data_IF_623528819422
#
_entry.id   IF_623528819422
#
_cell.length_a   1.000
_cell.length_b   1.000
_cell.length_c   1.000
_cell.angle_alpha   90.00
_cell.angle_beta   90.00
_cell.angle_gamma   90.00
#
_symmetry.space_group_name_H-M   'P 1'
#
loop_
_entity.id
_entity.type
_entity.pdbx_description
1 polymer ?
#
# COMPACT_ATOMS: atom_id res chain seq x y z
N UNK A 1 -3.76 -3.03 -36.92
CA UNK A 1 -3.22 -2.10 -35.72
C UNK A 1 -4.54 -1.82 -34.98
N UNK A 2 -4.87 -1.78 -34.13
CA UNK A 2 -6.40 -1.30 -33.00
C UNK A 2 -6.47 -0.29 -32.16
N UNK A 3 -5.01 0.41 -32.19
CA UNK A 3 -4.55 1.47 -31.33
C UNK A 3 -4.98 2.71 -31.66
N UNK A 4 -5.75 3.52 -31.30
CA UNK A 4 -6.12 4.62 -31.56
C UNK A 4 -5.49 5.74 -30.70
N UNK A 5 -4.60 6.80 -30.73
CA UNK A 5 -3.84 7.60 -30.48
C UNK A 5 -5.10 8.53 -29.95
N UNK A 6 -5.68 8.88 -28.84
CA UNK A 6 -6.37 9.38 -27.85
C UNK A 6 -6.04 10.88 -27.37
N UNK A 7 -4.90 11.22 -27.61
CA UNK A 7 -4.17 12.51 -26.75
C UNK A 7 -2.68 13.27 -27.38
N UNK A 8 -2.09 13.64 -26.54
CA UNK A 8 -1.22 13.95 -26.72
C UNK A 8 0.43 13.53 -26.13
N UNK A 9 1.59 13.43 -26.58
CA UNK A 9 2.75 12.90 -26.33
C UNK A 9 3.04 13.54 -24.38
N UNK A 10 3.04 12.02 -23.57
CA UNK A 10 3.04 12.92 -21.91
C UNK A 10 4.27 13.29 -21.71
N UNK A 11 4.01 14.69 -21.14
CA UNK A 11 5.53 15.68 -20.70
C UNK A 11 5.45 15.20 -19.23
N UNK A 12 6.42 14.03 -18.71
CA UNK A 12 6.53 13.98 -17.64
C UNK A 12 6.71 14.99 -16.95
N UNK A 13 8.13 15.93 -17.51
CA UNK A 13 8.40 17.19 -16.25
C UNK A 13 7.28 18.34 -16.35
N UNK A 14 6.30 18.44 -17.17
CA UNK A 14 5.06 19.51 -17.51
C UNK A 14 4.21 18.57 -15.86
N UNK A 15 4.00 17.71 -16.25
CA UNK A 15 3.22 16.50 -14.80
C UNK A 15 3.97 16.73 -13.83
N UNK A 16 5.07 16.79 -13.62
CA UNK A 16 5.77 17.05 -12.53
C UNK A 16 5.46 18.41 -11.79
N UNK A 17 5.46 19.51 -12.77
CA UNK A 17 6.09 20.64 -12.08
C UNK A 17 5.34 21.65 -11.40
N UNK A 18 3.78 20.91 -11.15
CA UNK A 18 2.97 21.92 -10.33
C UNK A 18 2.97 21.36 -8.62
N UNK A 19 3.73 19.82 -8.56
CA UNK A 19 2.99 19.06 -7.14
C UNK A 19 5.16 18.78 -7.28
N UNK A 20 5.92 18.92 -7.68
CA UNK A 20 7.09 18.75 -6.94
C UNK A 20 7.72 19.51 -5.83
N UNK A 21 8.19 18.49 -4.59
CA UNK A 21 8.11 19.06 -3.46
C UNK A 21 9.66 19.95 -3.39
N UNK A 22 9.59 20.89 -2.74
CA UNK A 22 10.51 21.84 -2.48
C UNK A 22 11.13 22.20 -1.21
N UNK A 23 11.71 22.51 -0.35
CA UNK A 23 12.07 23.28 0.60
C UNK A 23 11.91 22.37 1.85
N UNK A 24 11.57 22.86 2.77
CA UNK A 24 10.89 21.77 4.10
C UNK A 24 10.02 20.85 3.53
N UNK A 25 8.74 20.67 3.07
CA UNK A 25 8.18 19.48 3.01
C UNK A 25 8.99 18.57 2.09
N UNK A 26 10.08 18.94 1.55
CA UNK A 26 10.48 17.64 0.10
C UNK A 26 12.10 17.16 1.79
N UNK A 27 12.58 17.57 2.38
CA UNK A 27 13.27 17.52 3.29
C UNK A 27 12.48 16.73 5.18
N UNK A 28 11.32 17.16 5.05
CA UNK A 28 10.80 16.24 5.81
C UNK A 28 9.73 14.79 5.94
N UNK A 29 9.40 14.78 3.84
CA UNK A 29 9.32 13.19 3.62
C UNK A 29 10.51 12.48 3.41
N UNK A 30 11.70 13.35 2.88
CA UNK A 30 12.96 12.44 2.59
C UNK A 30 13.74 11.88 4.57
N UNK A 31 13.00 12.32 5.19
CA UNK A 31 13.73 12.05 6.20
C UNK A 31 12.46 10.93 6.75
N UNK A 32 11.33 10.89 6.94
CA UNK A 32 10.29 9.87 6.95
C UNK A 32 10.71 8.39 6.16
N UNK A 33 11.04 9.50 4.74
CA UNK A 33 11.42 7.66 3.70
C UNK A 33 13.08 6.96 4.36
N UNK A 34 13.64 7.44 4.77
CA UNK A 34 14.89 7.14 6.01
C UNK A 34 13.91 6.20 6.84
N UNK A 35 13.28 6.80 8.29
CA UNK A 35 13.07 5.98 9.24
C UNK A 35 11.71 4.79 8.86
N UNK A 36 11.28 5.05 7.26
CA UNK A 36 10.49 4.06 7.03
C UNK A 36 11.44 2.86 6.48
N UNK A 37 12.55 3.18 5.58
CA UNK A 37 13.97 2.42 5.44
C UNK A 37 13.66 1.35 6.61
N UNK A 38 14.74 2.32 7.57
CA UNK A 38 15.10 1.49 9.31
C UNK A 38 13.99 1.26 9.42
N UNK A 39 13.09 1.36 9.50
CA UNK A 39 11.73 -0.01 10.22
C UNK A 39 11.60 -0.78 9.45
N UNK A 40 12.16 -1.22 7.97
CA UNK A 40 11.67 -1.94 6.94
C UNK A 40 13.16 -3.34 6.91
N UNK A 41 14.23 -2.53 7.32
CA UNK A 41 15.63 -3.18 7.77
C UNK A 41 16.10 -3.95 9.07
N UNK A 42 14.97 -3.01 10.02
CA UNK A 42 14.79 -3.62 11.42
C UNK A 42 16.01 -3.01 12.24
N UNK A 43 16.12 -1.41 11.74
CA UNK A 43 17.14 -1.00 12.26
C UNK A 43 16.43 0.38 13.40
N UNK A 44 14.45 0.24 12.86
CA UNK A 44 14.11 0.78 14.04
C UNK A 44 12.84 0.03 13.81
N UNK A 45 12.56 -0.79 15.72
CA UNK A 45 11.42 -1.68 16.01
C UNK A 45 10.08 -1.03 16.00
N UNK A 46 10.14 0.03 15.36
CA UNK A 46 8.78 0.60 15.89
C UNK A 46 7.87 -0.70 14.59
N UNK A 47 6.33 -0.43 14.64
CA UNK A 47 5.25 -1.28 14.24
C UNK A 47 4.86 0.05 12.58
N UNK A 48 4.69 -0.38 11.74
CA UNK A 48 4.27 0.15 10.27
C UNK A 48 2.67 -0.31 10.19
N UNK A 49 2.09 1.19 10.35
CA UNK A 49 0.46 0.90 9.66
C UNK A 49 0.64 1.15 8.46
N UNK A 50 -0.05 0.85 7.24
CA UNK A 50 0.14 1.30 5.87
C UNK A 50 -1.95 1.38 6.19
N UNK A 51 -2.20 2.73 6.32
CA UNK A 51 -3.51 2.58 6.66
C UNK A 51 -4.61 3.74 5.88
N UNK A 52 -5.64 3.74 5.56
CA UNK A 52 -6.18 4.90 4.90
C UNK A 52 -7.45 3.96 4.30
N UNK A 53 -8.40 4.80 3.58
CA UNK A 53 -9.18 4.31 2.49
C UNK A 53 -9.30 3.10 1.34
N UNK A 54 -9.53 2.51 1.22
CA UNK A 54 -9.85 1.51 0.02
C UNK A 54 -9.30 2.31 -1.29
N UNK A 55 -10.21 3.25 -1.46
CA UNK A 55 -9.78 3.95 -2.38
C UNK A 55 -9.72 5.33 -2.18
N UNK A 56 -9.07 6.08 -2.68
CA UNK A 56 -9.00 7.82 -2.76
C UNK A 56 -10.37 8.36 -3.67
N UNK A 57 -11.45 8.27 -3.56
CA UNK A 57 -12.45 8.62 -4.32
C UNK A 57 -13.08 9.73 -4.37
N UNK A 58 -12.91 10.84 -3.17
CA UNK A 58 -12.97 12.40 -2.65
C UNK A 58 -11.91 13.06 -2.54
N UNK A 59 -11.40 13.66 -2.87
CA UNK A 59 -10.17 14.58 -2.04
C UNK A 59 -9.53 15.37 -1.03
N UNK A 60 -11.45 16.20 -0.40
CA UNK A 60 -11.44 16.54 0.57
C UNK A 60 -12.07 16.09 1.59
N UNK A 61 -12.47 14.51 1.52
CA UNK A 61 -12.57 13.67 2.55
C UNK A 61 -11.44 12.62 2.75
N UNK A 62 -10.58 12.45 1.68
CA UNK A 62 -9.45 11.92 1.65
C UNK A 62 -8.41 13.11 2.78
N UNK A 63 -8.14 14.21 2.40
CA UNK A 63 -7.92 15.15 3.37
C UNK A 63 -8.03 15.56 4.60
N UNK A 64 -8.94 15.63 4.87
CA UNK A 64 -9.78 15.47 6.40
C UNK A 64 -9.53 14.30 7.13
N UNK A 65 -9.78 12.90 6.61
CA UNK A 65 -8.74 11.84 6.92
C UNK A 65 -7.37 11.56 7.30
N UNK A 66 -6.65 12.56 6.23
CA UNK A 66 -5.41 12.77 6.35
C UNK A 66 -4.91 14.13 7.84
N UNK A 67 -5.76 14.86 7.63
CA UNK A 67 -5.08 15.63 8.90
C UNK A 67 -5.96 14.89 10.05
N UNK A 68 -6.52 14.09 10.46
CA UNK A 68 -7.24 13.25 11.65
C UNK A 68 -5.70 12.48 11.99
N UNK A 69 -5.55 11.85 10.90
CA UNK A 69 -4.62 11.03 10.89
C UNK A 69 -2.99 11.54 11.49
N UNK A 70 -2.66 12.41 10.97
CA UNK A 70 -0.98 13.37 11.58
C UNK A 70 -1.33 13.84 12.96
N UNK A 71 -2.67 14.43 13.17
CA UNK A 71 -2.79 14.53 15.17
C UNK A 71 -2.81 12.95 15.65
N UNK A 72 -3.03 12.09 14.87
CA UNK A 72 -2.65 10.62 15.56
C UNK A 72 -1.35 10.05 15.63
N UNK A 73 -0.87 10.16 14.69
CA UNK A 73 0.53 9.64 14.54
C UNK A 73 1.64 10.30 15.78
N UNK A 74 1.14 11.75 15.62
CA UNK A 74 1.84 12.58 16.77
C UNK A 74 1.97 11.85 18.39
N UNK A 75 0.47 11.02 18.36
CA UNK A 75 0.71 10.36 19.62
C UNK A 75 1.27 9.15 19.95
N UNK A 76 1.56 8.57 18.80
CA UNK A 76 2.15 7.08 18.80
C UNK A 76 2.98 7.16 18.17
N UNK A 77 3.80 8.30 17.95
CA UNK A 77 4.84 8.07 17.30
C UNK A 77 6.70 7.62 17.44
N UNK A 78 6.52 6.67 18.81
CA UNK A 78 7.37 6.39 19.87
C UNK A 78 7.12 4.73 19.46
N UNK A 79 6.05 4.19 18.79
CA UNK A 79 5.94 2.95 18.51
C UNK A 79 5.31 2.46 17.24
N UNK A 80 4.92 3.45 16.76
CA UNK A 80 4.24 3.06 15.80
C UNK A 80 4.16 4.66 14.43
N UNK A 81 4.38 3.79 13.47
CA UNK A 81 5.02 4.64 12.35
C UNK A 81 3.87 4.40 11.34
N UNK A 82 2.85 5.67 10.51
CA UNK A 82 2.18 5.38 9.97
C UNK A 82 2.22 6.28 8.64
N UNK A 83 1.75 5.02 7.38
CA UNK A 83 2.06 5.83 6.05
C UNK A 83 0.14 5.24 5.38
N UNK A 84 0.50 6.63 5.02
CA UNK A 84 -1.19 6.68 4.91
C UNK A 84 -1.74 6.39 3.37
N UNK A 85 -2.07 5.36 3.41
CA UNK A 85 -2.59 4.30 1.96
C UNK A 85 -3.71 5.54 1.26
N UNK A 86 -2.84 6.37 0.04
CA UNK A 86 -3.63 6.89 -1.14
C UNK A 86 -3.53 6.25 -2.11
N UNK A 87 -4.31 5.22 -2.10
CA UNK A 87 -4.64 4.46 -3.45
C UNK A 87 -5.58 4.70 -4.56
N UNK A 88 -4.80 5.23 -5.50
CA UNK A 88 -5.43 6.35 -6.27
C UNK A 88 -5.84 5.43 -7.77
N UNK A 89 -5.72 4.18 -7.82
CA UNK A 89 -6.14 2.99 -9.25
C UNK A 89 -6.83 1.89 -8.47
N UNK A 90 -7.98 1.30 -9.22
CA UNK A 90 -8.47 -0.16 -8.92
C UNK A 90 -8.54 -1.10 -9.91
N UNK A 91 -7.71 -1.90 -9.24
CA UNK A 91 -7.84 -3.12 -10.57
C UNK A 91 -9.30 -3.77 -10.94
N UNK A 92 -10.09 -4.26 -11.65
CA UNK A 92 -11.01 -4.46 -12.38
C UNK A 92 -11.05 -6.01 -13.37
N UNK A 93 -11.89 -7.17 -12.60
CA UNK A 93 -11.70 -8.18 -12.97
C UNK A 93 -12.11 -8.22 -14.49
N UNK A 94 -13.02 -7.95 -15.08
CA UNK A 94 -13.21 -7.35 -16.24
C UNK A 94 -13.31 -6.39 -16.94
N UNK A 95 -12.25 -5.51 -16.13
CA UNK A 95 -12.56 -4.19 -17.04
C UNK A 95 -13.25 -3.13 -17.09
N UNK A 96 -14.50 -3.57 -15.88
CA UNK A 96 -16.00 -2.39 -16.08
C UNK A 96 -15.90 -2.34 -14.46
N UNK A 97 -16.97 -0.83 -14.55
CA UNK A 97 -17.31 -0.29 -13.39
C UNK A 97 -15.85 0.79 -13.45
N UNK A 98 -15.62 1.85 -12.32
CA UNK A 98 -14.85 2.91 -11.61
C UNK A 98 -13.53 2.52 -11.20
N UNK A 99 -12.91 2.76 -11.91
CA UNK A 99 -11.31 2.29 -12.02
C UNK A 99 -10.15 3.35 -10.98
N UNK A 100 -10.76 3.96 -10.68
CA UNK A 100 -9.85 5.08 -9.69
C UNK A 100 -9.67 6.40 -10.20
N UNK A 101 -9.30 7.29 -8.96
CA UNK A 101 -8.87 8.97 -9.41
C UNK A 101 -8.10 9.09 -10.60
N UNK A 102 -7.00 7.89 -11.02
CA UNK A 102 -6.13 7.88 -12.65
C UNK A 102 -6.94 7.83 -13.60
N UNK A 103 -7.86 7.35 -13.40
CA UNK A 103 -9.07 6.93 -14.27
C UNK A 103 -9.96 8.36 -15.09
N UNK A 104 -10.32 8.75 -13.88
CA UNK A 104 -11.23 9.37 -14.04
C UNK A 104 -11.63 10.43 -12.59
N UNK A 105 -11.13 11.15 -12.89
CA UNK A 105 -11.20 12.01 -11.90
C UNK A 105 -12.21 12.85 -11.56
N UNK A 106 -13.26 12.81 -12.32
CA UNK A 106 -14.15 13.11 -12.22
C UNK A 106 -15.55 12.81 -13.08
N UNK A 107 -16.02 11.75 -12.31
CA UNK A 107 -17.10 10.90 -12.53
C UNK A 107 -18.12 11.35 -13.72
N UNK A 108 -18.24 12.74 -13.51
CA UNK A 108 -19.14 13.65 -14.53
C UNK A 108 -18.66 13.35 -16.07
N UNK A 109 -17.80 13.07 -15.86
CA UNK A 109 -16.52 13.27 -17.57
C UNK A 109 -16.11 12.01 -18.05
N UNK A 110 -15.78 12.19 -19.30
CA UNK A 110 -15.13 10.78 -20.08
C UNK A 110 -13.84 10.69 -19.02
N UNK A 111 -13.28 9.43 -19.20
CA UNK A 111 -12.11 9.09 -18.56
C UNK A 111 -10.76 10.08 -19.40
N UNK A 112 -9.92 10.57 -18.13
CA UNK A 112 -8.67 11.25 -18.97
C UNK A 112 -7.39 10.69 -18.10
N UNK A 113 -6.50 9.88 -18.37
CA UNK A 113 -5.46 9.47 -17.52
C UNK A 113 -4.36 10.76 -17.55
N UNK A 114 -4.37 11.79 -18.64
CA UNK A 114 -3.49 12.87 -18.07
C UNK A 114 -3.72 13.66 -16.63
N UNK A 115 -5.27 13.90 -16.89
CA UNK A 115 -5.74 14.53 -16.25
C UNK A 115 -6.17 13.84 -14.64
N UNK A 116 -6.15 12.53 -14.41
CA UNK A 116 -5.65 12.16 -13.66
C UNK A 116 -5.18 11.55 -12.69
N UNK A 117 -3.97 11.71 -13.53
CA UNK A 117 -2.32 11.37 -13.41
C UNK A 117 -2.11 13.26 -12.51
N UNK A 118 -2.62 13.89 -12.87
CA UNK A 118 -2.43 15.14 -12.29
C UNK A 118 -2.95 15.57 -10.56
N UNK A 119 -4.04 15.10 -11.24
CA UNK A 119 -5.33 14.62 -9.67
C UNK A 119 -4.51 14.02 -8.69
N UNK A 120 -3.69 12.37 -9.16
CA UNK A 120 -3.46 11.92 -8.00
C UNK A 120 -1.70 12.49 -7.84
N UNK A 121 -1.04 13.09 -8.48
CA UNK A 121 0.00 13.92 -7.77
C UNK A 121 -0.30 15.05 -7.08
N UNK A 122 -1.36 15.69 -7.30
CA UNK A 122 -2.15 16.67 -6.32
C UNK A 122 -2.15 16.22 -5.18
N UNK A 123 -3.18 15.01 -4.85
CA UNK A 123 -3.43 14.58 -4.03
C UNK A 123 -2.34 13.50 -3.05
N UNK A 124 -1.41 13.09 -3.46
CA UNK A 124 -0.42 12.82 -2.69
C UNK A 124 0.55 14.62 -1.92
N UNK A 125 0.52 14.85 -2.70
CA UNK A 125 1.37 16.33 -2.46
C UNK A 125 0.86 17.02 -1.89
N UNK A 126 -0.92 17.30 -1.52
CA UNK A 126 -1.61 17.99 -0.67
C UNK A 126 -1.24 17.27 0.54
N UNK A 127 -1.72 15.88 0.55
CA UNK A 127 -1.38 14.75 2.37
C UNK A 127 0.06 15.18 2.73
N UNK A 128 0.94 15.08 2.06
CA UNK A 128 2.20 15.48 2.24
C UNK A 128 2.85 16.80 2.76
N UNK A 129 2.32 18.15 2.17
CA UNK A 129 2.31 19.50 2.55
C UNK A 129 2.03 19.60 3.76
N UNK A 130 0.28 19.32 3.39
CA UNK A 130 -0.99 20.12 4.88
C UNK A 130 -0.60 18.86 5.78
N UNK A 131 0.04 17.82 6.07
CA UNK A 131 -0.47 16.98 7.01
C UNK A 131 1.16 16.62 7.31
N UNK A 132 2.26 16.48 6.77
CA UNK A 132 3.44 15.91 6.82
C UNK A 132 3.55 14.34 6.79
N UNK A 133 2.60 14.17 6.69
CA UNK A 133 2.28 12.15 6.46
C UNK A 133 3.05 11.92 5.07
N UNK A 134 3.54 10.96 4.67
CA UNK A 134 3.77 10.04 3.58
C UNK A 134 3.03 9.13 3.43
N UNK A 135 3.01 8.53 1.93
CA UNK A 135 1.82 7.89 1.39
C UNK A 135 2.88 6.85 0.73
N UNK A 136 1.22 5.80 0.57
CA UNK A 136 1.15 5.15 0.06
C UNK A 136 0.60 4.73 -0.83
N UNK A 137 0.69 3.93 -2.22
CA UNK A 137 -0.21 3.38 -3.03
C UNK A 137 -0.07 2.37 -3.70
N UNK A 138 -1.24 1.46 -4.80
CA UNK A 138 -0.68 0.56 -5.72
C UNK A 138 -0.40 0.89 -6.98
N UNK A 139 1.00 0.22 -7.14
CA UNK A 139 1.59 0.01 -8.59
C UNK A 139 0.73 -0.54 -9.58
N UNK A 140 0.12 -0.09 -9.89
CA UNK A 140 -1.00 -0.46 -10.68
C UNK A 140 -0.85 -0.68 -12.21
N UNK A 141 -0.05 -0.05 -12.84
CA UNK A 141 0.36 0.49 -14.21
C UNK A 141 2.07 0.26 -13.44
N UNK A 142 3.18 -0.55 -13.92
CA UNK A 142 4.41 -0.23 -13.56
C UNK A 142 4.72 1.50 -14.23
N UNK A 143 4.52 1.55 -15.72
CA UNK A 143 4.79 2.58 -16.82
C UNK A 143 4.57 4.13 -16.02
N UNK A 144 3.15 4.11 -15.19
CA UNK A 144 3.07 5.32 -14.18
C UNK A 144 4.09 5.73 -13.12
N UNK A 145 4.96 4.93 -12.87
CA UNK A 145 5.80 5.39 -11.48
C UNK A 145 6.72 6.32 -12.12
N UNK A 146 7.36 6.37 -12.58
CA UNK A 146 7.80 8.01 -13.25
C UNK A 146 7.19 9.36 -13.12
N UNK A 147 5.73 8.87 -12.83
CA UNK A 147 4.71 10.17 -12.66
C UNK A 147 4.64 10.33 -10.85
N UNK A 148 4.85 9.37 -10.60
CA UNK A 148 4.79 9.83 -8.83
C UNK A 148 6.15 9.22 -8.14
N UNK A 149 7.06 8.48 -8.41
CA UNK A 149 7.90 8.23 -7.47
C UNK A 149 8.67 8.99 -6.75
N UNK A 150 8.78 10.32 -6.56
CA UNK A 150 8.72 11.52 -5.67
C UNK A 150 7.90 12.04 -4.68
N UNK A 151 6.62 11.13 -4.73
CA UNK A 151 5.52 11.34 -4.07
C UNK A 151 5.18 10.33 -2.90
N UNK A 152 5.66 8.99 -3.79
CA UNK A 152 5.00 7.84 -2.93
C UNK A 152 6.14 7.19 -2.27
N UNK A 153 5.85 6.93 -0.90
CA UNK A 153 7.14 6.45 0.16
C UNK A 153 7.12 4.75 0.36
N UNK A 154 5.59 4.12 0.31
CA UNK A 154 5.39 2.90 -0.03
C UNK A 154 4.64 2.59 -1.19
N UNK A 155 5.41 1.56 -2.25
CA UNK A 155 4.55 0.78 -3.36
C UNK A 155 3.91 -0.71 -2.41
N UNK A 156 2.82 -0.95 -3.35
CA UNK A 156 2.11 -1.86 -2.88
C UNK A 156 2.09 -2.71 -4.49
N UNK A 157 2.61 -3.93 -4.69
CA UNK A 157 2.21 -4.86 -5.89
C UNK A 157 0.60 -5.58 -5.63
N UNK A 158 -0.18 -5.47 -6.29
CA UNK A 158 -1.48 -6.30 -6.14
C UNK A 158 -1.37 -7.98 -6.19
N UNK A 159 -2.28 -8.08 -5.55
CA UNK A 159 -2.39 -9.94 -6.06
C UNK A 159 -2.85 -10.14 -7.12
N UNK A 160 -3.05 -9.47 -8.14
CA UNK A 160 -3.52 -9.98 -9.74
C UNK A 160 -1.85 -9.58 -10.49
N UNK A 161 -1.01 -8.92 -9.92
CA UNK A 161 0.06 -8.17 -10.50
C UNK A 161 1.43 -8.97 -10.21
N UNK A 162 1.36 -9.41 -8.77
CA UNK A 162 2.49 -9.77 -7.97
C UNK A 162 3.45 -11.38 -8.84
N UNK A 163 2.20 -11.71 -9.69
CA UNK A 163 2.92 -12.77 -10.91
C UNK A 163 3.09 -12.50 -12.01
N UNK A 164 3.09 -11.29 -12.14
CA UNK A 164 3.67 -9.96 -13.29
C UNK A 164 5.05 -10.15 -13.32
N UNK A 165 5.72 -10.29 -14.44
CA UNK A 165 6.97 -10.16 -14.60
C UNK A 165 7.22 -8.56 -14.56
N UNK A 166 6.88 -7.36 -15.34
CA UNK A 166 7.01 -6.26 -15.31
C UNK A 166 6.87 -5.40 -14.09
N UNK A 167 6.08 -5.70 -13.35
CA UNK A 167 5.54 -5.37 -12.42
C UNK A 167 6.86 -6.10 -11.18
N UNK A 168 7.26 -6.96 -10.76
CA UNK A 168 8.70 -7.89 -10.18
C UNK A 168 9.83 -7.06 -10.86
N UNK A 169 10.08 -6.52 -11.65
CA UNK A 169 11.20 -6.26 -12.63
C UNK A 169 11.10 -4.44 -12.18
N UNK A 170 10.11 -3.80 -11.81
CA UNK A 170 10.46 -2.23 -11.59
C UNK A 170 10.65 -2.12 -10.35
N UNK A 171 9.37 -3.21 -9.66
CA UNK A 171 10.07 -3.12 -7.72
C UNK A 171 11.17 -3.12 -7.86
N UNK A 172 12.18 -3.76 -8.57
CA UNK A 172 13.39 -3.99 -7.97
C UNK A 172 14.42 -2.51 -8.45
N UNK A 173 13.56 -1.77 -8.66
CA UNK A 173 14.44 -0.22 -9.18
C UNK A 173 14.06 0.81 -8.75
N UNK A 174 12.96 0.36 -7.73
CA UNK A 174 12.20 1.76 -6.59
C UNK A 174 12.86 1.52 -5.82
N UNK A 175 13.26 2.92 -5.26
CA UNK A 175 14.26 3.43 -4.40
C UNK A 175 13.06 3.64 -2.65
N UNK A 176 12.16 2.59 -3.29
CA UNK A 176 11.11 2.52 -1.47
C UNK A 176 11.26 1.45 -1.56
N UNK A 177 10.21 1.45 -0.09
CA UNK A 177 9.42 0.06 0.49
C UNK A 177 8.38 -0.65 -0.81
N UNK A 178 8.36 -1.58 -1.12
CA UNK A 178 7.31 -2.46 -2.16
C UNK A 178 7.01 -3.85 -1.51
N UNK A 179 6.17 -3.89 -0.59
CA UNK A 179 5.01 -4.85 -0.67
C UNK A 179 4.59 -5.65 -1.76
N UNK A 180 5.19 -6.97 -1.74
CA UNK A 180 4.09 -7.49 -2.47
C UNK A 180 3.24 -9.10 -2.06
N UNK A 181 1.99 -8.67 -2.41
CA UNK A 181 0.58 -9.34 -1.61
C UNK A 181 0.92 -10.79 -2.00
N UNK A 182 0.54 -11.53 -1.38
CA UNK A 182 -0.07 -13.19 -1.74
C UNK A 182 -1.02 -13.12 -3.17
N UNK A 183 -0.96 -14.25 -4.32
CA UNK A 183 -1.76 -13.68 -5.10
C UNK A 183 -3.17 -14.16 -4.26
N UNK A 184 -4.20 -14.10 -4.87
CA UNK A 184 -5.51 -13.94 -5.42
C UNK A 184 -5.86 -16.01 -4.60
N UNK A 185 -4.97 -16.83 -4.95
CA UNK A 185 -4.95 -18.14 -5.33
C UNK A 185 -3.99 -18.51 -3.67
N UNK A 186 -3.51 -17.17 -2.83
CA UNK A 186 -3.11 -17.70 -1.68
C UNK A 186 -1.66 -18.61 -1.86
N UNK A 187 -0.89 -18.60 -2.69
CA UNK A 187 0.09 -19.42 -2.78
C UNK A 187 1.55 -18.41 -2.75
N UNK A 188 2.07 -18.71 -1.45
CA UNK A 188 3.37 -18.03 -0.95
C UNK A 188 4.72 -18.00 -1.64
N UNK A 189 4.58 -19.19 -2.57
CA UNK A 189 5.76 -19.31 -3.95
C UNK A 189 5.48 -18.54 -4.62
N UNK A 190 4.95 -18.07 -5.57
CA UNK A 190 4.33 -16.98 -6.33
C UNK A 190 4.94 -15.12 -5.39
N UNK A 191 4.17 -15.45 -4.18
CA UNK A 191 4.35 -13.95 -3.49
C UNK A 191 6.14 -13.83 -3.22
N UNK A 192 6.69 -14.69 -2.74
CA UNK A 192 8.25 -14.96 -2.63
C UNK A 192 9.08 -14.96 -3.70
N UNK A 193 9.00 -15.90 -4.95
CA UNK A 193 9.46 -15.34 -6.21
C UNK A 193 9.53 -14.23 -6.80
N UNK A 194 8.16 -12.88 -6.09
CA UNK A 194 8.60 -11.81 -6.68
C UNK A 194 9.09 -11.17 -5.99
N UNK A 195 9.52 -11.39 -4.12
CA UNK A 195 10.09 -10.85 -3.49
C UNK A 195 11.66 -10.80 -4.07
N UNK A 196 12.26 -11.90 -4.40
CA UNK A 196 13.09 -12.52 -4.48
C UNK A 196 13.68 -11.94 -6.14
N UNK A 197 12.71 -11.59 -7.09
CA UNK A 197 12.99 -10.93 -8.25
C UNK A 197 13.20 -9.41 -7.56
N UNK A 198 12.35 -8.88 -6.82
CA UNK A 198 12.82 -7.39 -6.31
C UNK A 198 13.97 -7.32 -5.74
N UNK A 199 14.11 -8.02 -5.25
CA UNK A 199 15.96 -7.47 -4.42
C UNK A 199 16.88 -8.30 -5.17
N UNK A 200 16.98 -8.73 -6.08
CA UNK A 200 17.73 -9.08 -7.14
C UNK A 200 17.87 -7.85 -8.32
N UNK A 201 18.88 -7.86 -8.88
CA UNK A 201 19.18 -7.14 -10.44
C UNK A 201 18.57 -7.10 -11.55
N UNK A 202 17.52 -6.75 -12.29
CA UNK A 202 17.08 -7.27 -13.59
C UNK A 202 17.14 -6.09 -14.04
N UNK A 203 17.40 -6.94 -15.94
CA UNK A 203 17.46 -6.26 -17.01
C UNK A 203 16.62 -6.21 -18.11
N UNK A 204 15.72 -4.90 -18.14
CA UNK A 204 14.42 -5.06 -19.68
C UNK A 204 14.11 -4.16 -19.90
N UNK A 205 13.17 -4.08 -20.48
CA UNK A 205 12.95 -2.43 -21.46
C UNK A 205 11.49 -2.20 -20.58
N UNK A 206 11.92 -0.66 -20.21
CA UNK A 206 11.36 0.72 -19.13
C UNK A 206 10.86 1.70 -20.24
N UNK A 207 10.17 2.14 -20.31
CA UNK A 207 10.00 3.78 -20.98
C UNK A 207 10.75 3.70 -22.28
N UNK A 208 10.41 2.52 -23.08
CA UNK A 208 11.08 2.78 -24.68
C UNK A 208 13.14 2.42 -24.54
N UNK A 209 13.85 2.49 -22.98
CA UNK A 209 15.16 2.04 -22.71
C UNK A 209 15.22 0.69 -22.33
N UNK A 210 16.44 0.11 -22.59
CA UNK A 210 17.00 -0.59 -22.02
C UNK A 210 17.25 -0.27 -20.72
N UNK A 211 17.03 -1.24 -19.56
CA UNK A 211 17.35 -0.49 -17.78
C UNK A 211 17.92 -1.80 -17.97
N UNK A 212 18.76 -1.65 -16.63
CA UNK A 212 19.45 -2.36 -15.22
C UNK A 212 19.02 -1.78 -13.82
N UNK A 213 18.42 -2.76 -13.24
CA UNK A 213 18.36 -2.16 -11.81
C UNK A 213 19.18 -2.93 -10.36
N UNK A 214 19.23 -2.44 -9.78
CA UNK A 214 20.31 -2.68 -8.50
C UNK A 214 19.54 -3.91 -7.76
N UNK A 215 18.20 -3.68 -7.75
CA UNK A 215 17.63 -4.77 -6.42
C UNK A 215 17.00 -3.61 -5.55
N UNK A 216 16.14 -4.13 -5.05
CA UNK A 216 15.13 -3.51 -3.84
C UNK A 216 15.63 -3.82 -2.40
N UNK A 217 16.67 -4.20 -1.86
CA UNK A 217 16.50 -5.07 -0.19
C UNK A 217 15.04 -4.76 0.44
N UNK A 218 14.32 -3.71 0.37
CA UNK A 218 13.29 -3.19 1.20
C UNK A 218 11.95 -3.66 0.61
N UNK A 219 12.15 -4.83 -0.56
CA UNK A 219 11.07 -5.45 -1.27
C UNK A 219 10.45 -6.82 -0.05
N UNK A 220 9.40 -6.38 0.28
CA UNK A 220 8.82 -7.54 1.21
C UNK A 220 7.42 -7.99 1.15
N UNK A 221 6.93 -8.90 1.86
CA UNK A 221 5.06 -9.34 1.84
C UNK A 221 4.58 -9.09 2.33
N UNK A 222 3.24 -9.39 1.79
CA UNK A 222 1.88 -8.76 2.53
C UNK A 222 1.17 -10.10 2.67
N UNK A 223 0.88 -10.40 3.50
CA UNK A 223 -0.10 -11.42 4.17
C UNK A 223 -1.39 -11.14 3.61
N UNK A 224 -2.43 -11.58 2.69
CA UNK A 224 -4.41 -10.67 2.83
C UNK A 224 -5.09 -11.95 2.80
N UNK A 225 -4.92 -13.40 2.67
CA UNK A 225 -5.91 -14.33 2.73
C UNK A 225 -5.58 -14.89 1.33
N UNK A 226 -6.81 -15.39 1.00
CA UNK A 226 -6.67 -16.17 -0.63
C UNK A 226 -8.22 -16.15 -0.34
N UNK A 227 -8.70 -16.91 -1.84
CA UNK A 227 -9.89 -17.68 -1.92
C UNK A 227 -9.86 -19.00 -2.84
N UNK A 228 -10.02 -19.77 -2.12
CA UNK A 228 -10.35 -20.92 -2.73
C UNK A 228 -11.01 -21.95 -3.75
N UNK A 229 -10.72 -22.88 -4.29
CA UNK A 229 -11.65 -23.10 -5.77
C UNK A 229 -13.05 -22.94 -5.62
N UNK A 230 -13.71 -22.99 -4.48
CA UNK A 230 -14.96 -23.23 -4.29
C UNK A 230 -15.93 -21.36 -3.71
N UNK A 231 -14.59 -20.56 -3.66
CA UNK A 231 -15.19 -19.41 -3.56
C UNK A 231 -15.10 -18.52 -1.97
N UNK A 232 -14.60 -19.75 -1.44
CA UNK A 232 -14.53 -19.60 0.18
C UNK A 232 -13.05 -18.49 0.45
N UNK A 233 -13.24 -17.38 1.13
CA UNK A 233 -12.22 -17.29 1.98
C UNK A 233 -11.32 -17.67 2.84
N UNK A 234 -9.94 -17.79 3.03
CA UNK A 234 -9.15 -18.31 3.79
C UNK A 234 -7.62 -17.73 3.79
N UNK A 235 -7.97 -17.01 5.11
CA UNK A 235 -7.23 -16.14 5.55
C UNK A 235 -5.79 -16.83 5.96
N UNK A 236 -4.90 -15.83 6.44
CA UNK A 236 -3.82 -16.64 6.22
C UNK A 236 -2.71 -15.54 7.18
N UNK A 237 -3.22 -15.02 7.98
CA UNK A 237 -2.79 -14.45 9.37
C UNK A 237 -2.70 -15.23 10.72
N UNK A 238 -2.80 -16.54 10.29
CA UNK A 238 -2.64 -17.71 11.38
C UNK A 238 -1.76 -17.35 11.85
N UNK A 239 -1.27 -18.06 13.24
CA UNK A 239 0.55 -18.49 13.57
C UNK A 239 1.20 -19.29 12.70
N UNK A 240 0.50 -20.29 11.77
CA UNK A 240 1.18 -21.67 11.05
C UNK A 240 1.61 -20.61 9.94
N UNK A 241 1.03 -19.71 9.32
CA UNK A 241 0.79 -18.94 8.64
C UNK A 241 2.09 -17.82 7.99
N UNK A 242 2.31 -17.62 9.45
CA UNK A 242 3.60 -16.40 10.14
C UNK A 242 4.61 -17.45 9.53
N UNK A 243 4.95 -18.47 9.99
CA UNK A 243 5.83 -19.36 10.75
C UNK A 243 6.40 -19.94 8.91
N UNK A 244 5.36 -19.97 8.09
CA UNK A 244 5.46 -20.85 6.38
C UNK A 244 6.20 -19.90 5.95
N UNK A 245 5.71 -18.08 6.21
CA UNK A 245 6.23 -16.65 5.74
C UNK A 245 7.70 -16.92 5.96
N UNK A 246 8.20 -17.14 7.47
CA UNK A 246 9.14 -16.64 7.88
C UNK A 246 9.97 -18.02 7.37
N UNK A 247 9.34 -18.77 7.10
CA UNK A 247 10.67 -20.28 6.49
C UNK A 247 11.12 -19.76 5.37
N UNK A 248 9.90 -19.35 4.30
CA UNK A 248 10.36 -18.79 2.99
C UNK A 248 11.36 -18.36 2.77
N UNK A 249 11.15 -16.79 3.81
CA UNK A 249 12.29 -15.89 3.76
C UNK A 249 13.87 -16.51 4.15
N UNK A 250 13.95 -17.23 5.18
CA UNK A 250 15.11 -18.68 5.28
C UNK A 250 15.37 -19.08 4.24
N UNK A 251 15.06 -19.73 3.82
CA UNK A 251 15.31 -20.82 2.82
C UNK A 251 15.74 -20.02 1.58
N UNK A 252 15.12 -19.07 0.85
CA UNK A 252 15.25 -18.16 -0.01
C UNK A 252 16.80 -17.17 0.11
N UNK A 253 17.05 -17.38 1.41
CA UNK A 253 18.19 -15.89 1.78
C UNK A 253 17.82 -14.27 1.58
N UNK A 254 16.59 -14.20 1.88
CA UNK A 254 16.02 -13.48 1.42
C UNK A 254 16.32 -12.56 2.59
N UNK A 255 17.10 -10.72 1.97
CA UNK A 255 17.06 -9.43 3.35
C UNK A 255 15.91 -8.98 3.66
N UNK A 256 16.04 -8.36 4.60
CA UNK A 256 15.42 -7.59 5.61
C UNK A 256 13.46 -8.28 6.31
N UNK A 257 13.47 -9.59 6.55
CA UNK A 257 12.25 -10.39 6.84
C UNK A 257 10.86 -9.54 7.50
N UNK A 258 10.32 -8.89 6.22
CA UNK A 258 9.10 -7.89 7.16
C UNK A 258 8.16 -8.38 6.25
N UNK A 259 6.93 -9.09 7.24
CA UNK A 259 5.78 -9.48 7.07
C UNK A 259 4.28 -8.43 7.36
N UNK A 260 3.54 -7.38 6.46
CA UNK A 260 2.78 -7.08 6.78
C UNK A 260 1.63 -7.83 6.60
N UNK A 261 0.82 -8.25 7.57
CA UNK A 261 -0.69 -8.42 8.01
C UNK A 261 -1.56 -7.59 7.32
N UNK A 262 -2.34 -7.70 5.76
CA UNK A 262 -3.45 -7.04 5.35
C UNK A 262 -4.59 -7.89 6.23
N UNK A 263 -5.35 -6.76 7.20
CA UNK A 263 -6.40 -7.06 8.00
C UNK A 263 -7.82 -7.53 7.32
N UNK A 264 -7.60 -6.57 5.92
CA UNK A 264 -9.15 -6.56 5.32
C UNK A 264 -9.59 -7.63 4.36
N UNK A 265 -9.65 -7.65 3.17
CA UNK A 265 -10.15 -8.58 1.65
C UNK A 265 -10.17 -10.14 2.34
N UNK A 266 -9.87 -10.71 1.94
CA UNK A 266 -9.43 -12.11 1.76
C UNK A 266 -9.18 -12.75 3.41
N UNK A 267 -8.47 -12.06 3.99
CA UNK A 267 -8.20 -12.38 5.63
C UNK A 267 -9.80 -11.84 6.46
N UNK A 268 -10.10 -10.93 6.46
CA UNK A 268 -11.69 -10.86 7.06
C UNK A 268 -12.87 -11.41 6.38
N UNK A 269 -12.54 -11.41 4.65
CA UNK A 269 -14.14 -11.83 4.52
C UNK A 269 -14.67 -10.93 3.98
N UNK A 270 -14.11 -9.54 3.75
CA UNK A 270 -14.60 -8.38 3.34
C UNK A 270 -15.20 -8.02 4.78
N UNK A 271 -15.40 -8.76 5.92
CA UNK A 271 -15.95 -8.18 7.13
C UNK A 271 -15.31 -6.92 7.68
N UNK A 272 -15.38 -5.36 7.35
CA UNK A 272 -14.64 -4.78 7.33
C UNK A 272 -14.16 -4.49 9.52
N UNK A 273 -14.64 -4.79 10.25
CA UNK A 273 -14.91 -5.16 11.87
C UNK A 273 -13.96 -6.06 12.29
N UNK A 274 -13.62 -7.61 11.43
CA UNK A 274 -12.85 -8.42 11.82
C UNK A 274 -11.35 -8.42 11.73
N UNK A 275 -11.14 -6.90 11.13
CA UNK A 275 -10.29 -6.01 10.94
C UNK A 275 -9.43 -6.21 12.28
N UNK A 276 -9.56 -5.60 13.65
CA UNK A 276 -9.41 -5.35 14.77
C UNK A 276 -9.30 -7.15 15.74
N UNK A 277 -10.14 -7.57 15.24
CA UNK A 277 -9.76 -9.49 15.49
C UNK A 277 -8.68 -9.92 14.80
N UNK A 278 -8.76 -9.60 14.06
CA UNK A 278 -7.20 -9.68 13.06
C UNK A 278 -5.88 -9.15 13.59
N UNK A 279 -6.02 -7.82 13.86
CA UNK A 279 -5.03 -7.31 14.71
C UNK A 279 -4.53 -7.85 15.87
N UNK A 280 -5.84 -7.86 16.84
CA UNK A 280 -5.63 -8.71 18.32
C UNK A 280 -4.88 -9.84 18.07
N UNK A 281 -5.37 -10.64 17.45
CA UNK A 281 -4.77 -12.56 17.20
C UNK A 281 -2.98 -12.57 16.57
N UNK A 282 -2.93 -11.36 16.04
CA UNK A 282 -1.49 -11.14 15.23
C UNK A 282 -0.18 -10.60 16.14
N UNK A 283 -0.96 -9.68 17.24
CA UNK A 283 -0.69 -9.05 18.28
C UNK A 283 -0.06 -10.43 19.41
N UNK A 284 -1.35 -11.27 19.62
CA UNK A 284 -0.93 -12.38 20.45
C UNK A 284 0.26 -13.39 19.40
N UNK A 285 0.51 -13.47 18.49
CA UNK A 285 0.88 -14.51 18.07
C UNK A 285 2.28 -14.04 17.85
N UNK A 286 2.93 -12.09 17.85
CA UNK A 286 4.17 -11.82 18.36
C UNK A 286 4.20 -11.80 19.77
N UNK A 287 3.32 -11.66 20.94
CA UNK A 287 3.93 -12.08 21.60
C UNK A 287 4.38 -13.62 22.34
N UNK A 288 4.09 -14.61 21.45
CA UNK A 288 4.17 -15.69 21.91
C UNK A 288 5.30 -16.34 21.08
N UNK A 289 5.77 -15.52 19.75
CA UNK A 289 7.13 -16.16 19.20
C UNK A 289 7.85 -15.16 18.45
N UNK A 290 8.99 -15.47 19.32
CA UNK A 290 10.15 -14.09 18.65
C UNK A 290 10.78 -14.23 17.39
N UNK A 291 9.97 -14.96 16.59
CA UNK A 291 10.38 -15.52 15.13
C UNK A 291 9.40 -14.09 14.58
N UNK A 292 7.92 -14.88 14.77
CA UNK A 292 6.93 -14.08 14.63
C UNK A 292 7.19 -12.23 15.13
N UNK A 293 7.54 -11.97 16.47
CA UNK A 293 7.79 -10.88 17.09
C UNK A 293 8.76 -9.49 16.06
N UNK A 294 9.94 -10.22 15.41
CA UNK A 294 10.95 -9.74 14.72
C UNK A 294 10.39 -9.54 13.41
N UNK A 295 9.47 -10.35 12.96
CA UNK A 295 9.42 -10.39 11.46
C UNK A 295 7.76 -9.86 10.59
N UNK A 296 6.96 -10.04 12.00
CA UNK A 296 5.54 -9.55 11.61
C UNK A 296 5.97 -8.37 12.39
N UNK A 297 5.47 -7.32 11.80
CA UNK A 297 6.33 -5.61 12.50
C UNK A 297 5.25 -4.55 11.48
N UNK A 298 4.12 -5.76 10.41
CA UNK A 298 3.45 -4.34 9.45
C UNK A 298 2.07 -4.55 9.57
N UNK A 299 0.87 -3.97 9.52
CA UNK A 299 -0.27 -4.07 9.67
C UNK A 299 -0.81 -3.06 7.89
N UNK A 300 -1.43 -3.92 7.27
CA UNK A 300 -2.55 -3.10 6.42
C UNK A 300 -3.75 -3.11 6.90
N UNK A 301 -4.30 -1.37 6.91
CA UNK A 301 -5.77 -1.40 7.38
C UNK A 301 -6.52 -0.85 6.18
N UNK A 302 -7.80 -1.42 5.79
CA UNK A 302 -8.67 -0.21 5.35
C UNK A 302 -9.61 0.68 6.48
N UNK A 303 -9.31 1.85 6.52
CA UNK A 303 -10.12 2.69 7.22
C UNK A 303 -10.17 4.20 6.59
N UNK A 304 -11.33 4.65 7.10
CA UNK A 304 -12.03 6.68 6.66
C UNK A 304 -12.52 7.41 7.56
N UNK A 305 -13.31 8.67 6.95
CA UNK A 305 -14.65 8.69 7.98
C UNK A 305 -14.98 8.01 8.58
N UNK A 306 -16.07 7.39 7.80
CA UNK A 306 -17.36 6.37 7.47
C UNK A 306 -17.10 4.39 7.65
N UNK A 307 -17.72 4.36 8.71
CA UNK A 307 -17.83 2.59 8.49
C UNK A 307 -18.30 2.40 7.28
N UNK A 308 -18.09 1.29 6.76
CA UNK A 308 -18.41 0.26 5.97
C UNK A 308 -18.07 0.70 4.39
N UNK A 309 -19.31 1.20 3.35
CA UNK A 309 -18.91 0.93 1.82
C UNK A 309 -20.21 1.42 1.99
N UNK A 310 -20.42 2.32 0.37
CA UNK A 310 -21.65 2.67 -0.45
C UNK A 310 -21.18 2.23 -1.50
N UNK A 311 -22.10 2.85 -2.77
CA UNK A 311 -22.30 2.10 -4.00
C UNK A 311 -22.27 3.55 -4.82
N UNK A 312 -23.03 4.53 -4.17
CA UNK A 312 -22.93 5.98 -4.93
C UNK A 312 -22.25 6.91 -4.05
N UNK A 313 -21.81 7.72 -4.25
CA UNK A 313 -20.82 8.72 -3.16
C UNK A 313 -21.61 9.96 -2.40
N UNK A 314 -23.02 9.22 -1.76
CA UNK A 314 -23.83 9.92 -1.06
C UNK A 314 -23.35 10.58 0.43
N UNK A 315 -22.50 9.95 1.26
CA UNK A 315 -22.22 10.06 1.99
C UNK A 315 -20.41 10.28 2.38
N UNK A 316 -20.26 11.64 2.91
CA UNK A 316 -18.62 11.53 2.84
C UNK A 316 -18.27 11.27 3.14
N UNK A 317 -17.13 10.82 3.01
CA UNK A 317 -15.88 9.96 3.64
C UNK A 317 -16.40 8.42 4.23
N UNK A 318 -16.92 8.16 3.15
CA UNK A 318 -17.65 6.98 3.16
C UNK A 318 -16.90 5.99 1.83
N UNK A 319 -16.61 4.91 1.83
CA UNK A 319 -15.95 3.97 0.88
C UNK A 319 -17.02 3.92 -0.66
N UNK A 320 -16.25 3.81 -1.53
CA UNK A 320 -17.45 3.25 -2.85
C UNK A 320 -16.92 2.04 -3.13
N UNK A 321 -15.69 1.86 -2.52
CA UNK A 321 -15.22 0.71 -3.30
C UNK A 321 -15.22 -0.69 -1.61
N UNK A 322 -13.98 -1.67 -1.31
CA UNK A 322 -14.35 -2.30 -0.38
C UNK A 322 -14.86 -1.31 0.85
N UNK A 323 -15.34 -2.00 2.24
CA UNK A 323 -15.99 -1.59 3.36
C UNK A 323 -14.31 -1.48 4.14
N UNK A 324 -14.40 -0.41 5.19
CA UNK A 324 -13.73 0.66 5.96
C UNK A 324 -14.06 0.55 7.16
N UNK A 325 -12.92 0.82 8.55
CA UNK A 325 -13.43 1.00 9.93
C UNK A 325 -13.61 2.44 9.21
N UNK A 326 -14.40 3.26 10.49
CA UNK A 326 -14.66 4.44 10.19
C UNK A 326 -13.56 5.05 11.59
N UNK A 327 -13.84 6.41 11.85
CA UNK A 327 -12.65 7.16 12.53
C UNK A 327 -12.95 6.82 13.67
N UNK A 328 -13.41 6.19 14.73
CA UNK A 328 -14.07 5.94 16.23
C UNK A 328 -13.35 4.94 16.24
N UNK A 329 -13.79 3.53 15.15
CA UNK A 329 -12.94 2.56 14.86
C UNK A 329 -11.88 2.42 14.99
N UNK A 330 -10.99 3.44 14.18
CA UNK A 330 -9.54 3.24 13.65
C UNK A 330 -8.78 3.76 14.89
N UNK A 331 -9.53 5.36 15.53
CA UNK A 331 -8.84 5.53 16.84
C UNK A 331 -8.40 4.57 17.69
N UNK A 332 -9.32 3.82 18.35
CA UNK A 332 -9.38 2.82 18.99
C UNK A 332 -8.51 1.83 18.86
N UNK A 333 -8.60 1.43 17.32
CA UNK A 333 -7.83 -0.37 17.05
C UNK A 333 -5.95 0.27 17.26
N UNK A 334 -5.62 1.68 16.98
CA UNK A 334 -4.43 2.15 17.02
C UNK A 334 -4.03 2.24 18.17
N UNK A 335 -5.06 3.21 19.32
CA UNK A 335 -4.34 3.08 20.69
C UNK A 335 -4.55 1.73 21.34
N UNK A 336 -5.55 0.85 20.92
CA UNK A 336 -5.19 -0.69 21.38
C UNK A 336 -3.51 -1.08 20.69
N UNK A 337 -2.78 -1.16 19.55
CA UNK A 337 -1.95 -1.63 19.17
C UNK A 337 -0.81 -0.62 19.80
N UNK A 338 -0.75 0.51 20.03
CA UNK A 338 -0.43 0.93 20.75
C UNK A 338 0.26 0.59 22.10
N UNK A 339 -1.01 0.40 23.06
CA UNK A 339 -1.15 -0.34 24.40
C UNK A 339 -0.94 -1.38 24.64
N UNK A 340 -0.27 -2.40 23.73
CA UNK A 340 -0.23 -3.57 23.83
C UNK A 340 1.24 -3.46 23.36
N UNK A 341 1.41 -3.00 22.93
CA UNK A 341 3.35 -3.10 22.53
C UNK A 341 4.34 -2.24 23.98
N UNK A 342 3.17 -2.33 24.99
CA UNK A 342 4.18 -1.76 26.04
C UNK A 342 3.77 -2.94 27.23
N UNK A 343 3.27 -3.97 26.80
CA UNK A 343 3.00 -5.68 27.66
C UNK A 343 4.74 -6.11 27.19
#
# INVERSE_FOLDING_TARGET
MAFIEKGQKIDIEQIKSRTRLTGQALAHKNKRDQELAEILSGEDERILLVIGPCSSDNEEAVLEYARRLSELQKKVADKIFIVMRVYTAKPRTNGDGYKGLVHQPDTSKAPSLINGLQAVRQLHYRVITETGLTTADEMLYPSNLVLVDDLVSYHAVGARSVEDQEHRFVASGIDAPVGMKNPTSGNLGVMFNAVYAAQNKQTFLFHGQEVETSGNPLAHVILRGATNEYGKNIPNFYYENMLDAISYYEKMGLENPFIVIDTNHDNSGKQYLDQIRIVRQTLLNRDWNEKIKRAVRGFMIESYLEDGRQNEPEVFGKSITDPCLGWDNTVQLIEEIYNTLDK
#
